data_IF_221298886282
#
_entry.id   IF_221298886282
#
_cell.length_a   1.000
_cell.length_b   1.000
_cell.length_c   1.000
_cell.angle_alpha   90.00
_cell.angle_beta   90.00
_cell.angle_gamma   90.00
#
_symmetry.space_group_name_H-M   'P 1'
#
loop_
_entity.id
_entity.type
_entity.pdbx_description
1 polymer ?
#
# COMPACT_ATOMS: atom_id res chain seq x y z
N UNK A 1 -4.57 -5.36 -0.15
CA UNK A 1 -3.83 -5.83 1.67
C UNK A 1 -4.49 -7.54 1.41
N UNK A 2 -3.41 -8.45 2.14
CA UNK A 2 -3.64 -9.97 2.08
C UNK A 2 -4.92 -9.79 3.40
N UNK A 3 -5.85 -11.09 2.98
CA UNK A 3 -6.61 -11.45 4.06
C UNK A 3 -6.15 -11.81 5.77
N UNK A 4 -4.74 -12.11 5.77
CA UNK A 4 -3.89 -12.55 6.44
C UNK A 4 -4.05 -11.30 7.63
N UNK A 5 -3.18 -10.32 6.61
CA UNK A 5 -3.06 -8.58 7.60
C UNK A 5 -4.84 -8.43 8.01
N UNK A 6 -5.41 -8.33 6.64
CA UNK A 6 -7.07 -7.85 7.07
C UNK A 6 -7.71 -8.46 8.70
N UNK A 7 -7.56 -10.20 8.68
CA UNK A 7 -7.88 -10.71 9.63
C UNK A 7 -7.13 -10.89 11.08
N UNK A 8 -5.61 -10.02 10.98
CA UNK A 8 -5.10 -9.68 11.96
C UNK A 8 -5.55 -8.78 12.75
N UNK A 9 -5.96 -7.77 11.79
CA UNK A 9 -6.39 -6.41 12.15
C UNK A 9 -7.65 -6.38 12.58
N UNK A 10 -8.44 -7.50 12.22
CA UNK A 10 -9.72 -7.44 13.14
C UNK A 10 -10.60 -6.64 11.87
N UNK A 11 -9.97 -6.21 10.82
CA UNK A 11 -10.85 -5.40 9.70
C UNK A 11 -12.17 -5.87 8.92
N UNK A 12 -13.47 -5.40 8.71
CA UNK A 12 -14.08 -5.92 8.45
C UNK A 12 -14.30 -5.35 6.58
N UNK A 13 -14.47 -6.07 6.08
CA UNK A 13 -14.40 -5.82 4.43
C UNK A 13 -15.92 -6.15 3.92
N UNK A 14 -16.60 -5.01 2.61
CA UNK A 14 -17.63 -5.56 2.22
C UNK A 14 -17.77 -6.53 1.03
N UNK A 15 -17.78 -7.68 0.99
CA UNK A 15 -17.84 -9.12 0.07
C UNK A 15 -18.42 -8.86 -1.50
N UNK A 16 -19.35 -7.54 -1.42
CA UNK A 16 -20.12 -7.94 -2.47
C UNK A 16 -19.34 -6.55 -3.68
N UNK A 17 -18.11 -6.01 -2.84
CA UNK A 17 -17.57 -5.25 -4.30
C UNK A 17 -16.58 -6.50 -4.26
N UNK A 18 -16.65 -6.70 -5.72
CA UNK A 18 -15.24 -7.44 -6.36
C UNK A 18 -15.20 -6.77 -7.38
N UNK A 19 -14.11 -6.98 -7.33
CA UNK A 19 -13.03 -6.30 -8.43
C UNK A 19 -11.79 -7.53 -9.49
N UNK A 20 -11.85 -7.83 -10.59
CA UNK A 20 -11.16 -8.23 -10.88
C UNK A 20 -9.60 -7.37 -11.31
N UNK A 21 -8.49 -7.87 -10.40
CA UNK A 21 -7.19 -6.86 -11.09
C UNK A 21 -6.38 -8.03 -11.53
N UNK A 22 -5.58 -7.25 -12.65
CA UNK A 22 -4.63 -7.97 -13.51
C UNK A 22 -3.36 -7.59 -12.81
N UNK A 23 -2.63 -8.48 -12.50
CA UNK A 23 -1.47 -8.54 -11.99
C UNK A 23 -0.64 -8.15 -13.02
N UNK A 24 0.77 -8.07 -12.74
CA UNK A 24 1.81 -7.29 -13.68
C UNK A 24 2.25 -8.70 -13.86
N UNK A 25 2.29 -9.65 -13.91
CA UNK A 25 2.77 -11.33 -14.37
C UNK A 25 1.44 -11.46 -15.73
N UNK A 26 0.15 -10.62 -15.72
CA UNK A 26 -0.85 -11.02 -16.40
C UNK A 26 -1.79 -12.15 -15.65
N UNK A 27 -1.70 -12.44 -14.56
CA UNK A 27 -2.38 -13.20 -14.09
C UNK A 27 -3.87 -12.58 -13.30
N UNK A 28 -5.15 -12.89 -13.71
CA UNK A 28 -6.14 -12.16 -12.68
C UNK A 28 -6.35 -12.71 -11.49
N UNK A 29 -6.25 -11.86 -10.53
CA UNK A 29 -6.16 -12.18 -9.14
C UNK A 29 -8.18 -11.56 -9.27
N UNK A 30 -8.87 -12.21 -7.81
CA UNK A 30 -9.71 -11.58 -7.88
C UNK A 30 -9.71 -10.86 -6.45
N UNK A 31 -10.28 -9.52 -6.12
CA UNK A 31 -10.46 -9.29 -5.02
C UNK A 31 -11.81 -9.56 -4.35
N UNK A 32 -11.36 -9.72 -2.40
CA UNK A 32 -12.41 -10.60 -1.94
C UNK A 32 -13.22 -9.45 -1.07
N UNK A 33 -13.31 -8.21 -1.31
CA UNK A 33 -13.95 -7.18 -0.81
C UNK A 33 -13.08 -5.55 -0.79
N UNK A 34 -13.76 -4.79 -0.07
CA UNK A 34 -13.44 -3.45 0.11
C UNK A 34 -13.44 -3.61 1.55
N UNK A 35 -12.53 -2.88 2.19
CA UNK A 35 -12.61 -1.77 3.74
C UNK A 35 -12.43 -0.59 3.49
N UNK A 36 -13.87 0.47 3.99
CA UNK A 36 -13.79 1.32 3.60
C UNK A 36 -12.79 2.22 4.73
N UNK A 37 -12.59 3.40 4.98
CA UNK A 37 -12.31 4.35 5.48
C UNK A 37 -11.55 3.99 6.60
N UNK A 38 -10.33 2.85 5.95
CA UNK A 38 -9.44 2.82 7.00
C UNK A 38 -8.30 3.52 7.56
N UNK A 39 -8.77 4.19 9.15
CA UNK A 39 -7.55 5.29 9.41
C UNK A 39 -5.62 4.50 9.40
N UNK A 40 -5.10 4.93 8.16
CA UNK A 40 -3.69 4.52 8.54
C UNK A 40 -2.88 5.55 9.06
N UNK A 41 -2.07 5.32 9.88
CA UNK A 41 -1.20 5.81 10.46
C UNK A 41 0.43 6.33 10.30
N UNK A 42 1.46 7.46 9.33
CA UNK A 42 2.28 6.88 8.76
C UNK A 42 2.85 7.77 9.14
N UNK A 43 4.27 7.67 9.80
CA UNK A 43 4.96 8.83 10.91
C UNK A 43 3.81 9.45 11.86
N UNK A 44 3.51 10.90 11.48
CA UNK A 44 2.67 11.54 12.48
C UNK A 44 1.39 11.71 11.44
N UNK A 45 1.36 11.33 10.28
CA UNK A 45 -0.06 11.73 9.30
C UNK A 45 -1.09 10.78 9.35
N UNK A 46 -2.03 10.93 9.49
CA UNK A 46 -3.31 9.96 9.61
C UNK A 46 -3.89 10.09 7.88
N UNK A 47 -4.27 8.81 7.52
CA UNK A 47 -5.42 9.06 6.67
C UNK A 47 -6.15 8.09 6.22
N UNK A 48 -7.06 8.22 5.81
CA UNK A 48 -8.54 7.18 5.52
C UNK A 48 -8.06 6.87 4.45
N UNK A 49 -8.05 5.68 4.14
CA UNK A 49 -8.31 4.99 2.99
C UNK A 49 -8.77 3.67 2.91
N UNK A 50 -9.24 3.61 1.38
CA UNK A 50 -9.81 2.32 1.23
C UNK A 50 -9.19 0.94 0.22
N UNK A 51 -9.76 0.47 1.35
CA UNK A 51 -8.29 -0.59 0.80
C UNK A 51 -8.99 -2.41 0.24
N UNK A 52 -8.42 -2.43 -0.70
CA UNK A 52 -8.99 -3.93 -1.39
C UNK A 52 -8.29 -4.92 -0.84
N UNK A 53 -9.11 -5.98 -0.49
CA UNK A 53 -8.70 -6.68 -0.04
C UNK A 53 -8.59 -8.11 -0.94
N UNK A 54 -7.19 -8.95 -1.41
CA UNK A 54 -6.55 -10.02 -1.84
C UNK A 54 -6.58 -11.71 -1.22
N UNK A 55 -6.76 -12.12 -2.06
CA UNK A 55 -6.41 -13.48 -1.26
C UNK A 55 -5.20 -13.54 -1.35
N UNK A 56 -4.41 -13.92 -0.26
CA UNK A 56 -2.90 -14.33 -0.20
C UNK A 56 -1.35 -13.32 -1.36
N UNK A 57 -1.89 -12.02 -1.39
CA UNK A 57 -0.52 -11.49 -2.72
C UNK A 57 0.16 -12.08 -1.78
N UNK A 58 1.71 -11.31 -2.65
CA UNK A 58 2.90 -11.70 -2.39
C UNK A 58 3.25 -10.46 -1.57
N UNK A 59 2.47 -9.54 -1.47
CA UNK A 59 3.07 -8.24 -0.34
C UNK A 59 2.05 -8.46 1.04
N UNK A 60 2.11 -7.37 1.80
CA UNK A 60 1.00 -7.35 3.06
C UNK A 60 0.22 -6.09 3.00
N UNK A 61 0.69 -5.16 2.17
CA UNK A 61 -0.31 -4.10 1.63
C UNK A 61 0.30 -3.24 0.57
N UNK A 62 -0.16 -3.05 -0.52
CA UNK A 62 0.45 -2.65 -1.55
C UNK A 62 -0.48 -0.67 -1.44
N UNK A 63 0.72 -0.25 -1.17
CA UNK A 63 -0.08 1.61 -1.68
C UNK A 63 -0.01 1.74 -3.50
N UNK A 64 -1.19 2.25 -3.57
CA UNK A 64 -1.30 2.16 -5.31
C UNK A 64 -1.25 3.81 -5.24
N UNK A 65 -1.71 4.14 -6.48
CA UNK A 65 -1.87 6.06 -6.85
C UNK A 65 -2.80 6.60 -6.35
N UNK A 66 -4.03 5.91 -5.84
CA UNK A 66 -4.79 6.84 -4.90
C UNK A 66 -4.40 7.22 -3.71
N UNK A 67 -3.46 6.41 -3.08
CA UNK A 67 -2.54 6.95 -1.52
C UNK A 67 -1.62 7.67 -2.62
N UNK A 68 -0.94 7.82 -3.17
CA UNK A 68 -0.03 8.98 -4.05
C UNK A 68 -0.93 10.25 -4.18
N UNK A 69 -1.93 10.32 -4.61
CA UNK A 69 -2.65 11.80 -5.18
C UNK A 69 -3.21 12.21 -3.74
N UNK A 70 -4.07 11.45 -2.94
CA UNK A 70 -4.20 11.96 -1.58
C UNK A 70 -3.28 12.44 -0.50
N UNK A 71 -1.98 11.54 -0.92
CA UNK A 71 -1.10 12.37 0.14
C UNK A 71 0.01 13.36 -0.56
N UNK A 72 -0.36 13.90 -1.74
CA UNK A 72 0.61 14.16 -2.31
C UNK A 72 2.23 13.61 -2.13
N UNK A 73 2.48 12.46 -2.54
CA UNK A 73 3.06 11.38 -2.34
C UNK A 73 4.30 11.83 -2.81
N UNK A 74 5.84 11.75 -2.49
CA UNK A 74 7.03 12.21 -3.58
C UNK A 74 7.87 11.18 -3.23
N UNK A 75 8.59 10.25 -3.86
CA UNK A 75 9.82 9.85 -3.59
C UNK A 75 10.84 10.23 -4.23
N UNK A 76 11.55 10.45 -3.08
CA UNK A 76 13.22 10.64 -3.70
C UNK A 76 13.96 9.95 -3.44
N UNK A 77 15.08 9.70 -4.30
CA UNK A 77 16.28 8.58 -4.35
C UNK A 77 17.33 9.40 -3.97
N UNK A 78 17.89 9.33 -3.02
CA UNK A 78 19.19 10.21 -2.56
C UNK A 78 20.17 9.28 -2.54
N UNK A 79 21.56 9.91 -3.44
CA UNK A 79 22.37 8.89 -4.19
C UNK A 79 22.31 6.89 -3.83
N UNK A 80 22.13 6.81 -5.35
CA UNK A 80 22.26 5.23 -5.28
C UNK A 80 21.73 4.08 -3.87
N UNK A 81 21.28 4.04 -2.93
CA UNK A 81 21.14 3.76 -1.86
C UNK A 81 19.56 4.16 -0.76
N UNK A 82 19.66 5.68 -0.91
CA UNK A 82 18.75 5.78 0.15
C UNK A 82 17.96 6.42 -0.62
N UNK A 83 16.25 6.07 -0.74
CA UNK A 83 15.14 6.48 -0.82
C UNK A 83 14.46 7.02 0.16
N UNK A 84 13.76 7.75 0.26
CA UNK A 84 12.33 8.28 1.23
C UNK A 84 11.43 8.72 0.63
N UNK A 85 9.97 7.96 1.05
CA UNK A 85 8.98 9.23 0.23
C UNK A 85 8.80 10.02 1.46
N UNK A 86 7.67 11.43 0.85
CA UNK A 86 7.21 12.40 1.56
C UNK A 86 6.42 12.29 1.12
N UNK A 87 5.61 12.70 2.55
CA UNK A 87 3.88 12.28 2.56
C UNK A 87 3.40 13.27 3.25
N UNK A 88 1.85 14.21 2.90
CA UNK A 88 1.28 15.54 2.74
C UNK A 88 0.01 14.95 3.03
N UNK A 89 -0.28 15.22 4.98
CA UNK A 89 -1.79 15.40 5.20
C UNK A 89 -2.71 16.37 4.52
N UNK A 90 -3.27 15.66 3.85
CA UNK A 90 -4.60 16.27 3.28
C UNK A 90 -5.50 17.43 3.90
N UNK A 91 -5.37 16.86 5.17
CA UNK A 91 -6.68 17.74 6.03
C UNK A 91 -5.36 19.04 6.55
N UNK A 92 -4.24 18.82 7.13
CA UNK A 92 -3.49 19.51 8.08
C UNK A 92 -2.03 20.36 7.06
N UNK A 93 -2.18 19.88 5.77
CA UNK A 93 -0.75 20.33 5.21
C UNK A 93 0.23 19.71 5.95
N UNK A 94 0.60 19.57 6.89
CA UNK A 94 1.47 18.81 7.68
C UNK A 94 2.25 17.51 6.46
N UNK A 95 3.80 17.73 6.95
CA UNK A 95 4.40 16.51 5.97
C UNK A 95 5.33 16.02 6.55
N UNK A 96 5.54 14.70 6.18
CA UNK A 96 6.30 13.32 7.20
C UNK A 96 6.73 12.71 5.72
N UNK A 97 8.30 12.80 5.92
CA UNK A 97 9.45 11.75 5.30
C UNK A 97 10.24 10.78 6.25
N UNK A 98 9.81 9.76 5.28
CA UNK A 98 10.19 8.41 6.03
C UNK A 98 11.26 7.36 4.98
N UNK A 99 12.15 6.67 6.00
CA UNK A 99 13.41 6.50 4.87
C UNK A 99 12.40 4.54 4.72
N UNK A 100 12.85 4.38 3.05
CA UNK A 100 12.45 3.41 2.90
C UNK A 100 13.93 2.42 3.06
N UNK A 101 13.45 1.30 2.83
CA UNK A 101 14.47 -0.09 2.79
C UNK A 101 15.48 0.32 1.20
N UNK A 102 16.44 0.08 1.19
CA UNK A 102 17.43 -0.06 -0.28
C UNK A 102 16.90 -1.06 -1.11
N UNK A 103 16.42 -0.67 -2.08
CA UNK A 103 15.43 -1.84 -3.05
C UNK A 103 16.99 -2.91 -3.36
N UNK A 104 16.74 -3.84 -2.60
CA UNK A 104 17.80 -4.97 -3.02
C UNK A 104 17.72 -5.22 -4.26
N UNK A 105 18.68 -5.55 -5.21
CA UNK A 105 18.22 -5.87 -6.29
C UNK A 105 18.58 -7.99 -6.44
N UNK A 106 17.05 -8.12 -6.85
CA UNK A 106 16.46 -9.49 -6.43
C UNK A 106 17.60 -10.42 -6.50
N UNK A 107 17.85 -11.21 -5.77
CA UNK A 107 19.02 -12.44 -5.73
C UNK A 107 18.27 -13.44 -6.44
N UNK A 108 18.69 -13.99 -7.81
CA UNK A 108 18.04 -14.82 -8.44
C UNK A 108 18.47 -16.22 -7.83
N UNK A 109 17.60 -16.56 -6.85
CA UNK A 109 17.46 -18.32 -6.34
C UNK A 109 17.83 -18.93 -7.63
N UNK A 110 18.72 -19.51 -8.23
CA UNK A 110 18.71 -20.37 -9.53
C UNK A 110 18.48 -21.85 -8.80
N UNK A 111 17.20 -22.69 -8.47
CA UNK A 111 17.08 -23.75 -8.36
C UNK A 111 17.38 -24.79 -9.47
#
# INVERSE_FOLDING_TARGET
MSTEITSNLGLSYDPNIVLNMQGANGTMDQLLGLACNIPCTIGNVMVYLQIHVLWSPAYNILLGHSFDVLTQSTVNTLSNVKTTITITDPNTGMQCTIPTFPCSKSKRNNH
#
